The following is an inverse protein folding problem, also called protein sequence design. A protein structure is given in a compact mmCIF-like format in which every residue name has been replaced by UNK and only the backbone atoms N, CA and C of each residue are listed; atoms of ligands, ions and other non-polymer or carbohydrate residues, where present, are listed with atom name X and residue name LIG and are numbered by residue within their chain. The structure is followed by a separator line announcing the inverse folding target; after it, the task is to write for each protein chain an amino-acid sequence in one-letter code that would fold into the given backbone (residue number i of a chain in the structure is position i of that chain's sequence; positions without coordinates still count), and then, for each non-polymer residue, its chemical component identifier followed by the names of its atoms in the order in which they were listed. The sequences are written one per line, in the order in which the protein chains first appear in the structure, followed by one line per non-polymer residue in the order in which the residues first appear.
data_IF_756388844403
#
_entry.id   IF_756388844403
#
_cell.length_a   1.000
_cell.length_b   1.000
_cell.length_c   1.000
_cell.angle_alpha   90.00
_cell.angle_beta   90.00
_cell.angle_gamma   90.00
#
_symmetry.space_group_name_H-M   'P 1'
#
loop_
_entity.id
_entity.type
_entity.pdbx_description
1 polymer ?
#
# COMPACT_ATOMS: atom_id res chain seq x y z
N UNK A 1 41.88 -21.92 12.89
CA UNK A 1 40.40 -21.72 13.43
C UNK A 1 39.68 -22.52 12.82
N UNK A 2 38.70 -23.73 12.94
CA UNK A 2 38.06 -24.68 11.93
C UNK A 2 36.75 -24.75 13.19
N UNK A 3 35.83 -23.91 12.63
CA UNK A 3 34.41 -23.92 13.04
C UNK A 3 33.91 -25.46 12.45
N UNK A 4 33.56 -26.73 12.91
CA UNK A 4 32.81 -27.83 12.24
C UNK A 4 31.53 -27.49 12.53
N UNK A 5 30.21 -27.08 11.97
CA UNK A 5 28.78 -26.96 11.71
C UNK A 5 28.34 -27.97 11.47
N UNK A 6 27.90 -29.11 12.27
CA UNK A 6 27.25 -30.50 12.32
C UNK A 6 25.71 -30.07 12.25
N UNK A 7 25.09 -29.63 10.75
CA UNK A 7 23.26 -29.82 11.03
C UNK A 7 22.54 -31.43 11.34
N UNK A 8 22.11 -31.30 12.10
CA UNK A 8 21.42 -32.60 12.64
C UNK A 8 19.79 -32.33 11.94
N UNK A 9 19.07 -33.00 11.02
CA UNK A 9 17.91 -32.31 10.22
C UNK A 9 16.95 -33.00 11.27
N UNK A 10 15.49 -32.43 11.57
CA UNK A 10 14.46 -33.49 11.94
C UNK A 10 13.35 -32.35 11.63
N UNK A 11 12.40 -32.91 11.50
CA UNK A 11 10.87 -32.42 10.96
C UNK A 11 10.31 -31.94 11.86
N UNK A 12 10.32 -30.67 12.75
CA UNK A 12 8.60 -30.27 13.10
C UNK A 12 9.36 -29.02 13.63
N UNK A 13 8.66 -27.50 13.25
CA UNK A 13 9.52 -26.28 13.64
C UNK A 13 9.31 -26.16 15.09
N UNK A 14 10.16 -26.18 15.56
CA UNK A 14 10.90 -25.28 16.36
C UNK A 14 12.20 -24.89 16.95
N UNK A 15 12.91 -23.95 16.09
CA UNK A 15 14.49 -23.71 16.31
C UNK A 15 14.58 -22.81 17.83
N UNK A 16 14.51 -23.73 18.59
CA UNK A 16 15.29 -23.02 19.81
C UNK A 16 16.89 -23.29 19.42
N UNK A 17 17.20 -21.85 19.35
CA UNK A 17 18.64 -21.59 19.94
C UNK A 17 19.40 -22.10 21.38
N UNK A 18 19.77 -22.99 21.17
CA UNK A 18 20.07 -23.28 22.48
C UNK A 18 21.87 -23.20 22.45
N UNK A 19 21.98 -22.63 23.13
CA UNK A 19 23.95 -22.07 23.81
C UNK A 19 23.88 -22.83 24.21
N UNK A 20 25.05 -23.98 24.22
CA UNK A 20 25.66 -24.77 25.79
C UNK A 20 26.96 -24.10 26.38
N UNK A 21 26.36 -23.59 26.90
CA UNK A 21 26.93 -23.08 28.15
C UNK A 21 27.56 -24.36 28.82
N UNK A 22 28.95 -24.71 29.55
CA UNK A 22 29.38 -25.62 29.80
C UNK A 22 29.11 -26.06 31.55
N UNK A 23 29.05 -26.63 32.13
CA UNK A 23 28.37 -26.90 33.13
C UNK A 23 29.21 -26.81 34.45
N UNK A 24 29.16 -24.91 34.74
CA UNK A 24 29.46 -24.88 36.25
C UNK A 24 28.23 -24.86 37.20
N UNK A 25 28.65 -25.90 38.29
CA UNK A 25 27.98 -25.99 39.45
C UNK A 25 27.23 -24.53 40.13
N UNK A 26 26.28 -24.42 40.17
CA UNK A 26 25.34 -24.10 41.19
C UNK A 26 23.97 -23.83 41.47
N UNK A 27 23.70 -24.36 42.19
CA UNK A 27 22.08 -24.86 43.27
C UNK A 27 21.89 -23.17 43.27
N UNK A 28 20.83 -22.67 41.96
CA UNK A 28 20.50 -21.12 42.27
C UNK A 28 18.65 -21.55 42.04
N UNK A 29 18.06 -21.47 42.59
CA UNK A 29 16.63 -21.38 42.85
C UNK A 29 16.12 -19.93 41.60
N UNK A 30 15.59 -20.86 40.53
CA UNK A 30 15.40 -19.85 39.23
C UNK A 30 14.33 -18.91 40.21
N UNK A 31 14.53 -17.84 41.04
CA UNK A 31 13.27 -16.79 40.91
C UNK A 31 13.08 -16.40 39.69
N UNK A 32 11.69 -16.86 39.24
CA UNK A 32 11.35 -16.92 37.62
C UNK A 32 11.30 -14.79 38.03
N UNK A 33 12.10 -14.35 37.16
CA UNK A 33 12.06 -12.60 36.44
C UNK A 33 10.91 -12.53 35.87
N UNK A 34 9.86 -12.03 36.51
CA UNK A 34 9.02 -12.04 35.48
C UNK A 34 8.81 -10.46 34.88
N UNK A 35 9.98 -10.36 33.92
CA UNK A 35 10.02 -8.79 32.83
C UNK A 35 9.17 -8.56 32.48
N UNK A 36 8.41 -7.97 33.30
CA UNK A 36 7.22 -6.86 32.85
C UNK A 36 7.94 -6.08 31.62
N UNK A 37 7.36 -6.59 29.89
CA UNK A 37 7.12 -6.19 29.11
C UNK A 37 6.20 -5.14 28.41
N UNK A 38 6.37 -3.87 29.13
CA UNK A 38 4.98 -2.63 29.26
C UNK A 38 4.93 -2.17 27.41
N UNK A 39 6.19 -2.18 26.62
CA UNK A 39 6.20 -2.00 25.52
C UNK A 39 5.68 -2.85 24.58
N UNK A 40 5.77 -4.32 24.60
CA UNK A 40 5.64 -5.78 24.02
C UNK A 40 3.85 -5.67 23.94
N UNK A 41 3.29 -5.21 25.40
CA UNK A 41 1.77 -5.29 25.74
C UNK A 41 1.20 -3.78 24.46
N UNK A 42 2.01 -3.04 24.69
CA UNK A 42 1.34 -1.45 23.76
C UNK A 42 1.63 -2.10 22.45
N UNK A 43 2.54 -2.65 21.56
CA UNK A 43 2.47 -3.45 20.92
C UNK A 43 1.33 -3.68 19.80
N UNK A 44 0.56 -4.95 21.05
CA UNK A 44 -0.38 -6.17 20.72
C UNK A 44 -1.70 -5.23 20.47
N UNK A 45 -1.88 -3.91 21.47
CA UNK A 45 -2.96 -3.57 22.03
C UNK A 45 -2.64 -2.82 20.44
N UNK A 46 -2.13 -1.92 19.81
CA UNK A 46 -1.29 -1.19 18.73
C UNK A 46 -1.94 -2.23 17.41
N UNK A 47 -1.51 -3.03 17.34
CA UNK A 47 -1.77 -4.12 16.47
C UNK A 47 -3.01 -4.67 16.48
N UNK A 48 -3.61 -4.96 17.33
CA UNK A 48 -4.97 -5.19 17.27
C UNK A 48 -6.23 -3.80 16.78
N UNK A 49 -5.93 -2.68 17.46
CA UNK A 49 -6.13 -1.35 16.82
C UNK A 49 -6.18 -1.53 14.80
N UNK A 50 -4.56 -1.56 14.49
CA UNK A 50 -4.72 -2.18 13.02
C UNK A 50 -5.78 -3.23 12.30
N UNK A 51 -5.77 -4.42 13.13
CA UNK A 51 -6.02 -5.73 12.75
C UNK A 51 -8.35 -5.33 12.75
N UNK A 52 -8.02 -4.72 13.14
CA UNK A 52 -9.74 -4.76 13.29
C UNK A 52 -10.37 -2.96 12.43
N UNK A 53 -9.38 -2.53 12.44
CA UNK A 53 -9.66 -1.53 11.65
C UNK A 53 -9.78 -1.69 9.71
N UNK A 54 -8.77 -3.14 9.42
CA UNK A 54 -8.64 -3.55 8.44
C UNK A 54 -9.63 -4.68 7.97
N UNK A 55 -10.47 -4.68 9.35
CA UNK A 55 -11.25 -6.14 9.17
C UNK A 55 -13.03 -5.27 8.84
N UNK A 56 -13.01 -4.01 9.97
CA UNK A 56 -14.15 -3.48 9.63
C UNK A 56 -14.78 -2.22 8.71
N UNK A 57 -13.79 -1.99 8.40
CA UNK A 57 -13.88 -1.01 7.35
C UNK A 57 -14.24 0.64 8.01
N UNK A 58 -13.89 1.11 9.43
CA UNK A 58 -14.62 1.97 10.14
C UNK A 58 -14.08 3.66 9.37
N UNK A 59 -15.27 3.90 9.56
CA UNK A 59 -15.40 5.73 8.98
C UNK A 59 -14.16 6.10 10.50
N UNK A 60 -13.61 7.03 9.91
CA UNK A 60 -12.47 7.88 10.94
C UNK A 60 -13.59 8.51 11.97
N UNK A 61 -14.22 8.88 11.68
CA UNK A 61 -15.05 9.36 12.91
C UNK A 61 -15.73 8.29 14.40
N UNK A 62 -15.82 6.88 13.78
CA UNK A 62 -15.93 6.02 14.80
C UNK A 62 -14.66 6.27 15.98
N UNK A 63 -13.55 6.25 15.04
CA UNK A 63 -12.39 6.08 15.88
C UNK A 63 -11.67 7.54 16.55
N UNK A 64 -12.14 8.78 16.05
CA UNK A 64 -12.22 9.51 16.66
C UNK A 64 -13.42 9.47 17.82
N UNK A 65 -14.75 9.28 17.89
CA UNK A 65 -15.44 8.94 18.56
C UNK A 65 -14.90 8.04 19.92
N UNK A 66 -14.33 6.93 19.62
CA UNK A 66 -13.63 6.23 20.66
C UNK A 66 -12.51 6.42 21.37
N UNK A 67 -11.24 7.73 20.58
CA UNK A 67 -10.53 7.83 21.57
C UNK A 67 -10.79 8.87 22.04
N UNK A 68 -12.04 10.00 21.73
CA UNK A 68 -13.03 11.14 22.23
C UNK A 68 -13.55 10.68 23.99
N UNK A 69 -13.82 9.47 23.62
CA UNK A 69 -14.77 8.59 25.06
C UNK A 69 -13.74 8.54 25.98
N UNK A 70 -12.51 8.06 25.42
CA UNK A 70 -11.80 7.20 26.39
C UNK A 70 -10.76 8.03 26.94
N UNK A 71 -10.91 9.33 26.43
CA UNK A 71 -10.12 10.21 26.94
C UNK A 71 -10.77 10.63 28.04
N UNK A 72 -12.13 10.97 27.72
CA UNK A 72 -12.82 11.55 28.54
C UNK A 72 -13.62 10.37 29.92
N UNK A 73 -13.46 9.31 29.54
CA UNK A 73 -13.22 8.44 30.70
C UNK A 73 -12.01 8.38 31.64
N UNK A 74 -10.69 8.29 31.24
CA UNK A 74 -9.44 8.63 31.90
C UNK A 74 -9.79 10.15 32.67
N UNK A 75 -10.11 10.91 31.95
CA UNK A 75 -10.26 12.44 32.96
C UNK A 75 -11.48 12.49 34.12
N UNK A 76 -12.60 11.20 33.59
CA UNK A 76 -13.31 11.64 34.69
C UNK A 76 -12.97 10.91 36.03
N UNK A 77 -12.36 9.74 35.88
CA UNK A 77 -11.24 8.63 36.68
C UNK A 77 -10.43 9.55 36.99
N UNK A 78 -9.56 10.44 36.24
CA UNK A 78 -8.37 10.99 37.57
C UNK A 78 -9.24 12.15 38.00
N UNK A 79 -10.16 12.83 37.65
CA UNK A 79 -11.02 13.39 38.71
C UNK A 79 -11.50 13.07 40.15
N UNK A 80 -12.13 11.54 39.67
CA UNK A 80 -12.90 11.12 41.04
C UNK A 80 -11.45 10.61 41.90
N UNK A 81 -10.34 10.63 41.64
CA UNK A 81 -9.35 9.81 42.51
C UNK A 81 -9.10 8.10 41.85
N UNK A 82 -10.35 7.34 41.12
CA UNK A 82 -9.59 6.15 40.76
C UNK A 82 -8.56 5.65 39.49
N UNK A 83 -7.94 5.74 40.49
CA UNK A 83 -6.70 5.46 39.71
C UNK A 83 -6.58 3.60 38.65
N UNK A 84 -7.38 2.77 39.42
CA UNK A 84 -7.86 1.99 38.19
C UNK A 84 -8.55 1.56 37.16
N UNK A 85 -8.90 3.20 36.85
CA UNK A 85 -9.55 3.02 35.26
C UNK A 85 -8.36 3.81 34.18
N UNK A 86 -7.37 4.71 34.96
CA UNK A 86 -6.40 4.99 34.11
C UNK A 86 -5.90 3.85 33.45
N UNK A 87 -5.25 2.66 33.49
CA UNK A 87 -4.71 2.00 32.34
C UNK A 87 -5.71 1.42 31.51
N UNK A 88 -7.13 0.85 31.66
CA UNK A 88 -7.57 0.71 30.96
C UNK A 88 -8.22 1.46 29.74
N UNK A 89 -8.15 2.52 30.11
CA UNK A 89 -8.40 4.28 28.90
C UNK A 89 -7.24 4.53 28.17
N UNK A 90 -5.62 3.80 28.88
CA UNK A 90 -4.52 4.02 28.11
C UNK A 90 -4.79 2.94 27.14
N UNK A 91 -5.09 1.99 27.15
CA UNK A 91 -5.14 1.24 26.20
C UNK A 91 -5.63 1.11 25.02
N UNK A 92 -7.24 1.54 25.49
CA UNK A 92 -8.20 2.27 24.53
C UNK A 92 -7.50 3.10 23.38
N UNK A 93 -7.19 4.25 24.41
CA UNK A 93 -6.07 5.57 23.54
C UNK A 93 -5.06 4.50 22.20
N UNK A 94 -4.48 3.55 22.63
CA UNK A 94 -3.02 3.09 22.04
C UNK A 94 -4.34 2.25 21.06
N UNK A 95 -5.10 1.14 20.95
CA UNK A 95 -5.76 0.97 19.84
C UNK A 95 -6.61 1.68 19.02
N UNK A 96 -7.12 3.03 19.42
CA UNK A 96 -7.57 4.34 18.72
C UNK A 96 -6.45 4.71 18.05
N UNK A 97 -5.18 5.24 18.47
CA UNK A 97 -4.92 5.45 17.95
C UNK A 97 -3.81 4.52 16.76
N UNK A 98 -3.82 3.43 17.09
CA UNK A 98 -3.76 2.42 15.60
C UNK A 98 -4.51 2.58 14.38
N UNK A 99 -5.56 2.53 15.09
CA UNK A 99 -6.88 2.82 14.37
C UNK A 99 -6.77 3.79 13.63
N UNK A 100 -6.31 4.73 14.08
CA UNK A 100 -6.33 6.30 12.97
C UNK A 100 -4.82 6.57 12.02
N UNK A 101 -4.01 5.86 12.81
CA UNK A 101 -2.56 5.95 12.03
C UNK A 101 -2.73 4.69 10.55
N UNK A 102 -3.42 3.49 11.23
CA UNK A 102 -3.74 2.47 9.74
C UNK A 102 -5.19 3.55 8.88
N UNK A 103 -5.61 4.27 9.10
CA UNK A 103 -6.79 4.86 8.44
C UNK A 103 -5.83 6.29 7.67
N UNK A 104 -4.79 7.08 8.32
CA UNK A 104 -3.89 7.93 7.82
C UNK A 104 -3.18 7.10 6.12
N UNK A 105 -2.78 5.85 6.72
CA UNK A 105 -1.83 4.96 5.80
C UNK A 105 -2.89 4.60 4.81
N UNK A 106 -4.67 4.18 5.11
CA UNK A 106 -5.16 3.79 4.10
C UNK A 106 -5.60 5.08 3.41
N UNK A 107 -5.61 6.08 3.81
CA UNK A 107 -6.01 7.65 2.77
C UNK A 107 -4.87 7.83 2.02
N UNK A 108 -3.45 7.68 2.68
CA UNK A 108 -2.47 8.10 1.55
C UNK A 108 -2.50 7.29 0.18
N UNK A 109 -3.59 5.60 0.08
CA UNK A 109 -3.77 5.57 -0.72
C UNK A 109 -4.92 5.00 -1.22
N UNK A 110 -5.90 5.98 -1.37
CA UNK A 110 -7.46 6.83 -2.09
C UNK A 110 -8.08 5.31 -2.22
N UNK A 111 -9.20 5.24 -1.76
CA UNK A 111 -9.90 3.72 -1.78
C UNK A 111 -10.02 3.22 -3.46
N UNK A 112 -10.41 4.45 -4.17
CA UNK A 112 -10.12 4.60 -5.76
C UNK A 112 -9.01 4.42 -6.45
N UNK A 113 -7.87 3.65 -5.40
CA UNK A 113 -6.61 3.67 -6.24
C UNK A 113 -6.55 2.37 -7.02
N UNK A 114 -5.89 2.46 -8.11
CA UNK A 114 -5.90 1.30 -9.19
C UNK A 114 -5.49 -0.17 -8.34
N UNK A 115 -4.60 0.04 -7.29
CA UNK A 115 -3.94 -1.34 -6.74
C UNK A 115 -5.33 -1.97 -6.00
N UNK A 116 -6.15 -1.26 -5.49
CA UNK A 116 -7.86 -1.51 -4.38
C UNK A 116 -8.87 -1.62 -5.45
N UNK A 117 -8.81 -0.85 -6.28
CA UNK A 117 -9.88 -1.00 -6.46
C UNK A 117 -10.13 -2.56 -7.63
N UNK A 118 -9.44 -3.36 -7.72
CA UNK A 118 -9.82 -4.50 -8.45
C UNK A 118 -10.48 -4.63 -10.53
N UNK A 119 -10.32 -3.21 -10.86
CA UNK A 119 -9.81 -2.82 -12.19
C UNK A 119 -9.12 -3.61 -13.10
N UNK A 120 -8.65 -4.55 -12.51
CA UNK A 120 -7.05 -5.20 -13.56
C UNK A 120 -7.76 -6.02 -14.31
N UNK A 121 -7.57 -5.87 -15.56
CA UNK A 121 -8.37 -6.51 -16.53
C UNK A 121 -9.51 -6.24 -16.81
N UNK A 122 -10.22 -4.83 -16.48
CA UNK A 122 -11.53 -4.63 -17.15
C UNK A 122 -10.77 -3.84 -18.28
N UNK A 123 -11.26 -3.93 -19.50
CA UNK A 123 -11.80 -3.03 -20.24
C UNK A 123 -12.49 -2.28 -20.40
N UNK A 124 -12.08 -1.44 -21.20
CA UNK A 124 -13.27 0.30 -20.80
C UNK A 124 -12.59 1.60 -21.14
N UNK A 125 -13.10 2.85 -21.04
CA UNK A 125 -12.91 3.58 -21.20
C UNK A 125 -12.08 4.49 -20.08
N UNK A 126 -11.03 4.92 -20.38
CA UNK A 126 -10.07 5.49 -19.22
C UNK A 126 -10.04 7.12 -19.64
N UNK A 127 -9.59 7.57 -18.26
CA UNK A 127 -9.63 9.16 -18.32
C UNK A 127 -8.73 9.29 -17.17
N UNK A 128 -7.51 10.04 -17.94
CA UNK A 128 -6.16 10.51 -16.94
C UNK A 128 -5.34 11.85 -17.42
N UNK A 129 -4.77 12.17 -16.56
CA UNK A 129 -3.74 13.46 -17.09
C UNK A 129 -2.12 13.12 -17.25
N UNK A 130 -1.32 13.02 -18.14
CA UNK A 130 -0.31 13.32 -18.63
C UNK A 130 0.77 13.84 -17.39
N UNK A 131 1.57 13.20 -17.04
CA UNK A 131 2.39 13.62 -15.83
C UNK A 131 3.68 14.48 -16.11
N UNK A 132 4.06 13.61 -17.83
CA UNK A 132 5.33 14.83 -18.22
C UNK A 132 5.20 14.36 -19.95
N UNK A 133 6.02 14.73 -20.66
CA UNK A 133 5.81 14.53 -22.21
C UNK A 133 6.54 12.86 -22.53
N UNK A 134 5.78 12.21 -23.63
CA UNK A 134 6.09 11.03 -24.19
C UNK A 134 7.22 10.62 -24.24
N UNK A 135 8.03 9.55 -23.49
CA UNK A 135 9.51 8.70 -23.74
C UNK A 135 9.08 8.19 -24.89
N UNK A 136 10.00 8.88 -25.95
CA UNK A 136 9.93 7.61 -27.38
C UNK A 136 11.08 6.90 -26.85
N UNK A 137 10.88 5.70 -27.24
CA UNK A 137 11.66 4.24 -27.24
C UNK A 137 12.01 3.88 -28.90
N UNK A 138 13.45 3.02 -28.45
CA UNK A 138 14.67 3.03 -30.31
C UNK A 138 13.16 2.06 -30.81
N UNK A 139 12.43 1.50 -29.92
CA UNK A 139 11.44 0.64 -31.45
C UNK A 139 10.45 1.52 -32.01
N UNK A 140 10.25 2.75 -31.71
CA UNK A 140 8.98 3.51 -32.44
C UNK A 140 8.08 3.73 -31.29
N UNK A 141 7.78 2.73 -30.02
CA UNK A 141 6.91 2.92 -28.82
C UNK A 141 6.92 4.32 -28.26
N UNK A 142 6.06 4.64 -27.60
CA UNK A 142 6.17 5.79 -26.73
C UNK A 142 5.95 5.03 -25.30
N UNK A 143 6.42 5.77 -23.45
CA UNK A 143 6.02 5.36 -23.00
C UNK A 143 6.18 6.75 -22.15
N UNK A 144 4.49 6.90 -21.53
CA UNK A 144 4.18 8.11 -20.55
C UNK A 144 3.41 7.81 -19.22
N UNK A 145 3.18 8.25 -18.12
CA UNK A 145 3.25 7.94 -17.12
C UNK A 145 1.72 8.92 -16.94
N UNK A 146 0.61 8.40 -16.61
CA UNK A 146 -1.00 8.85 -16.73
C UNK A 146 -1.33 9.17 -15.44
N UNK A 147 -1.43 9.95 -14.56
CA UNK A 147 -1.98 10.14 -13.26
C UNK A 147 -3.93 9.69 -14.10
N UNK A 148 -4.36 8.85 -13.42
CA UNK A 148 -5.97 8.48 -13.94
C UNK A 148 -6.75 9.46 -12.70
N UNK A 149 -8.04 9.81 -12.99
CA UNK A 149 -8.68 10.75 -12.71
C UNK A 149 -10.29 9.43 -12.70
N UNK A 150 -10.68 8.90 -14.10
CA UNK A 150 -11.49 8.08 -13.89
C UNK A 150 -11.53 6.95 -14.28
N UNK A 151 -12.57 5.64 -14.54
CA UNK A 151 -12.63 4.44 -15.38
C UNK A 151 -14.35 4.82 -16.06
N UNK A 152 -14.50 4.29 -17.29
CA UNK A 152 -15.79 3.52 -17.42
C UNK A 152 -15.95 2.22 -17.45
N UNK A 153 -16.00 1.09 -17.41
CA UNK A 153 -16.02 -0.35 -18.27
C UNK A 153 -17.33 -0.23 -19.38
N UNK A 154 -17.06 -0.89 -20.33
CA UNK A 154 -17.89 -1.25 -21.38
C UNK A 154 -19.30 -0.60 -20.88
N UNK A 155 -19.79 0.37 -21.59
CA UNK A 155 -21.24 0.40 -21.30
C UNK A 155 -21.63 0.81 -19.81
N UNK A 156 -20.46 1.07 -19.24
CA UNK A 156 -21.30 1.35 -17.49
C UNK A 156 -20.70 2.90 -17.87
N UNK A 157 -20.88 4.43 -16.08
CA UNK A 157 -20.64 5.64 -16.33
C UNK A 157 -19.61 5.33 -15.66
N UNK A 158 -19.11 6.46 -16.02
CA UNK A 158 -17.62 6.92 -15.48
C UNK A 158 -17.30 6.91 -13.68
N UNK A 159 -16.68 5.90 -13.07
CA UNK A 159 -16.40 5.93 -11.62
C UNK A 159 -14.95 6.55 -11.19
N UNK A 160 -14.80 7.21 -10.42
CA UNK A 160 -13.35 7.76 -9.66
C UNK A 160 -12.74 6.80 -10.04
N UNK A 161 -11.54 7.05 -10.37
CA UNK A 161 -10.19 6.11 -10.50
C UNK A 161 -8.91 6.70 -10.52
N UNK A 162 -8.05 6.57 -9.00
CA UNK A 162 -6.92 7.32 -9.07
C UNK A 162 -5.47 6.57 -8.84
N UNK A 163 -4.61 6.85 -9.43
CA UNK A 163 -3.13 6.46 -9.33
C UNK A 163 -2.73 6.60 -10.73
N UNK A 164 -1.11 6.19 -10.61
CA UNK A 164 -0.32 6.51 -11.70
C UNK A 164 -0.14 5.08 -12.53
N UNK A 165 -0.01 4.77 -13.77
CA UNK A 165 -0.39 3.99 -14.83
C UNK A 165 0.55 4.39 -15.97
N UNK A 166 1.32 3.14 -16.31
CA UNK A 166 2.60 3.45 -17.20
C UNK A 166 1.36 2.58 -19.33
N UNK A 167 1.38 4.08 -19.20
CA UNK A 167 0.80 4.00 -20.92
C UNK A 167 1.97 3.22 -21.82
N UNK A 168 1.76 2.18 -22.61
CA UNK A 168 2.58 2.11 -23.90
C UNK A 168 2.13 2.20 -25.31
N UNK A 169 2.44 3.33 -25.96
CA UNK A 169 1.71 3.25 -27.67
C UNK A 169 2.34 2.15 -28.11
N UNK A 170 1.96 1.40 -29.57
CA UNK A 170 2.65 0.75 -30.13
C UNK A 170 3.21 1.13 -31.19
N UNK A 171 3.92 0.66 -31.80
CA UNK A 171 4.74 1.62 -32.81
C UNK A 171 4.00 2.04 -34.17
N UNK A 172 2.74 1.07 -34.30
CA UNK A 172 2.32 1.69 -35.34
C UNK A 172 1.39 2.62 -34.71
N UNK A 173 0.93 3.34 -33.90
CA UNK A 173 0.52 4.61 -33.17
C UNK A 173 1.51 5.66 -33.79
N UNK A 174 0.91 6.28 -34.97
CA UNK A 174 1.86 7.51 -35.39
C UNK A 174 1.21 8.63 -34.45
N UNK A 175 -0.37 9.00 -34.80
CA UNK A 175 -0.89 9.97 -34.57
C UNK A 175 -1.35 10.68 -32.77
N UNK A 176 -0.86 9.62 -31.62
CA UNK A 176 -0.29 10.19 -30.27
C UNK A 176 0.69 11.49 -29.98
N UNK A 177 -0.38 12.65 -30.40
CA UNK A 177 0.27 13.94 -30.00
C UNK A 177 -0.17 14.18 -28.86
N UNK A 178 0.34 14.27 -27.56
CA UNK A 178 0.13 14.85 -26.40
C UNK A 178 1.50 15.13 -25.32
N UNK A 179 1.06 16.50 -25.07
CA UNK A 179 2.01 17.41 -24.04
C UNK A 179 1.83 16.64 -22.48
N UNK A 180 2.52 17.04 -21.57
CA UNK A 180 2.41 17.06 -20.30
C UNK A 180 1.48 17.63 -20.01
N UNK A 181 0.91 17.55 -19.00
CA UNK A 181 -0.74 18.11 -18.35
C UNK A 181 -1.85 17.32 -19.10
N UNK A 182 -1.62 17.44 -20.37
CA UNK A 182 -3.00 17.17 -21.23
C UNK A 182 -4.19 16.43 -20.96
N UNK A 183 -4.84 16.27 -21.14
CA UNK A 183 -5.89 15.24 -20.14
C UNK A 183 -6.40 14.36 -21.91
N UNK A 184 -6.16 12.64 -21.62
CA UNK A 184 -6.30 11.91 -22.44
C UNK A 184 -7.45 11.03 -22.05
N UNK A 185 -8.28 10.42 -22.87
CA UNK A 185 -9.55 9.48 -22.89
C UNK A 185 -8.82 8.43 -23.98
N UNK A 186 -9.23 7.35 -23.50
CA UNK A 186 -8.35 5.96 -24.29
C UNK A 186 -9.40 4.89 -23.87
N UNK A 187 -9.60 3.98 -25.14
CA UNK A 187 -10.44 2.84 -24.42
C UNK A 187 -8.93 1.62 -24.66
N UNK A 188 -9.12 0.74 -23.30
CA UNK A 188 -7.84 0.29 -22.99
C UNK A 188 -8.32 -0.54 -22.30
N UNK A 189 -7.27 -1.34 -21.45
CA UNK A 189 -7.19 -2.54 -20.86
C UNK A 189 -6.30 -2.36 -19.60
N UNK A 190 -6.29 -2.00 -17.91
CA UNK A 190 -5.55 -2.07 -17.05
C UNK A 190 -5.20 -3.29 -16.60
N UNK A 191 -4.10 -3.82 -17.00
CA UNK A 191 -3.03 -4.28 -16.06
C UNK A 191 -2.43 -4.67 -15.31
N UNK A 192 -2.06 -4.83 -14.60
CA UNK A 192 -0.89 -5.30 -13.52
C UNK A 192 0.40 -6.07 -14.64
N UNK A 193 1.52 -5.37 -13.47
CA UNK A 193 2.99 -5.45 -14.40
C UNK A 193 2.82 -6.82 -14.07
N UNK A 194 3.18 -7.65 -14.57
CA UNK A 194 3.87 -9.06 -14.28
C UNK A 194 5.20 -9.42 -13.32
N UNK A 195 4.78 -10.51 -12.05
CA UNK A 195 5.99 -10.70 -11.28
C UNK A 195 7.02 -11.37 -12.10
N UNK A 196 8.43 -11.36 -11.55
CA UNK A 196 9.54 -12.29 -11.94
C UNK A 196 9.08 -14.05 -12.32
N UNK A 197 9.29 -14.86 -13.60
CA UNK A 197 8.61 -16.15 -13.40
C UNK A 197 9.41 -17.14 -13.30
N UNK A 198 10.84 -16.35 -12.61
CA UNK A 198 11.76 -17.54 -12.39
C UNK A 198 12.13 -17.18 -11.31
N UNK A 199 12.44 -17.97 -10.08
CA UNK A 199 13.35 -17.19 -9.14
C UNK A 199 14.70 -16.60 -9.50
N UNK A 200 15.60 -15.75 -9.30
CA UNK A 200 16.62 -14.66 -9.85
C UNK A 200 16.33 -14.10 -10.74
N UNK A 201 15.14 -14.05 -11.75
CA UNK A 201 15.02 -13.28 -12.75
C UNK A 201 14.80 -11.82 -12.16
N UNK A 202 14.20 -10.74 -13.00
CA UNK A 202 14.63 -9.37 -12.85
C UNK A 202 12.98 -9.17 -12.27
N UNK A 203 12.39 -8.33 -11.40
CA UNK A 203 11.10 -8.18 -11.23
C UNK A 203 10.81 -7.09 -11.31
N UNK A 204 10.37 -7.02 -12.76
CA UNK A 204 9.55 -5.62 -13.33
C UNK A 204 8.34 -5.50 -12.51
N UNK A 205 8.18 -6.11 -12.04
CA UNK A 205 6.71 -5.51 -10.74
C UNK A 205 7.27 -4.79 -9.96
N UNK A 206 8.31 -5.59 -9.28
CA UNK A 206 9.21 -4.65 -8.25
C UNK A 206 9.66 -3.36 -8.16
N UNK A 207 10.36 -3.37 -9.64
CA UNK A 207 11.35 -2.33 -10.24
C UNK A 207 10.22 -1.20 -10.68
N UNK A 208 9.19 -1.35 -11.05
CA UNK A 208 8.39 -0.16 -11.23
C UNK A 208 7.77 0.73 -10.19
N UNK A 209 6.95 -0.46 -8.97
CA UNK A 209 6.79 -0.04 -8.07
C UNK A 209 7.96 0.82 -6.91
N UNK A 210 9.57 0.37 -7.18
CA UNK A 210 10.17 1.09 -5.92
C UNK A 210 10.63 2.55 -7.11
N UNK A 211 10.99 2.42 -7.98
CA UNK A 211 11.32 3.22 -9.07
C UNK A 211 10.27 4.55 -9.02
N UNK A 212 9.16 4.04 -9.70
CA UNK A 212 8.04 5.24 -9.85
C UNK A 212 6.76 4.89 -9.38
N UNK A 213 6.78 4.50 -8.12
CA UNK A 213 5.28 4.00 -7.54
C UNK A 213 4.14 3.95 -8.62
N UNK A 214 4.40 2.67 -9.94
CA UNK A 214 3.77 2.50 -10.45
C UNK A 214 3.16 1.16 -10.49
N UNK A 215 1.71 1.14 -10.07
CA UNK A 215 1.06 -0.29 -9.81
C UNK A 215 0.34 -1.05 -11.18
N UNK A 216 0.06 -0.15 -12.13
CA UNK A 216 -0.54 -0.82 -13.16
C UNK A 216 0.45 -0.40 -14.73
N UNK A 217 -0.46 -0.76 -15.68
CA UNK A 217 -0.04 -0.39 -17.10
C UNK A 217 -1.30 -0.71 -17.64
N UNK A 218 -1.14 0.17 -19.40
CA UNK A 218 -2.05 0.41 -19.96
C UNK A 218 -1.35 0.53 -21.61
N UNK A 219 -1.70 -0.03 -22.37
CA UNK A 219 -1.63 -0.56 -23.54
C UNK A 219 -2.30 0.00 -24.43
N UNK A 220 -2.13 0.72 -25.63
CA UNK A 220 -2.93 1.66 -26.90
C UNK A 220 -2.26 0.53 -27.69
N UNK A 221 -3.23 -0.05 -28.92
CA UNK A 221 -2.65 -0.49 -30.02
C UNK A 221 -2.99 -0.35 -31.07
N UNK A 222 -4.04 0.85 -31.39
CA UNK A 222 -4.70 1.47 -32.57
C UNK A 222 -4.73 2.70 -32.30
N UNK A 223 -4.69 3.50 -33.42
CA UNK A 223 -5.05 4.86 -33.19
C UNK A 223 -6.91 5.07 -32.92
N UNK A 224 -7.56 4.49 -33.05
CA UNK A 224 -8.84 4.33 -33.13
C UNK A 224 -8.95 3.81 -31.64
N UNK A 225 -8.35 3.77 -30.76
CA UNK A 225 -8.65 3.56 -29.25
C UNK A 225 -8.19 4.87 -28.26
N UNK A 226 -7.69 6.00 -29.17
CA UNK A 226 -7.92 7.12 -28.54
C UNK A 226 -8.92 7.94 -29.04
N UNK A 227 -9.50 8.14 -27.83
CA UNK A 227 -10.93 8.99 -27.92
C UNK A 227 -10.88 10.55 -28.46
N UNK A 228 -10.40 11.04 -27.28
CA UNK A 228 -9.85 12.38 -27.11
C UNK A 228 -8.49 12.59 -26.74
N UNK A 229 -7.78 13.50 -26.80
CA UNK A 229 -7.05 14.42 -26.26
C UNK A 229 -7.47 16.18 -25.88
N UNK A 230 -7.52 16.34 -25.05
CA UNK A 230 -8.01 17.75 -24.74
C UNK A 230 -6.70 18.31 -23.99
N UNK A 231 -6.34 19.38 -24.88
CA UNK A 231 -5.13 20.27 -24.65
C UNK A 231 -4.93 21.18 -24.38
N UNK A 232 -4.08 21.33 -22.98
CA UNK A 232 -4.90 22.48 -22.34
C UNK A 232 -4.28 24.11 -22.32
N UNK A 233 -5.34 24.67 -22.35
CA UNK A 233 -5.16 25.79 -23.04
C UNK A 233 -4.31 26.79 -23.31
N UNK A 234 -3.41 27.01 -22.61
CA UNK A 234 -1.79 27.40 -21.60
C UNK A 234 -0.76 27.51 -22.47
N UNK A 235 -0.31 26.54 -23.64
CA UNK A 235 0.66 26.25 -24.19
C UNK A 235 0.69 26.99 -25.42
N UNK A 236 1.11 28.37 -25.50
CA UNK A 236 1.15 29.49 -26.24
C UNK A 236 1.85 30.31 -27.14
N UNK A 237 3.10 29.13 -26.39
CA UNK A 237 4.30 28.47 -27.47
C UNK A 237 4.24 28.06 -28.55
N UNK A 238 3.74 28.07 -29.64
CA UNK A 238 3.82 26.67 -30.63
C UNK A 238 3.91 27.86 -32.14
#
# INVERSE_FOLDING_TARGET
MSVELHFCGCGSGICSLMVMETPGTSSGTSSGIHRRCPALVAAVFVAMGIAVSDRLCLPIGVWLVAASAAWFVALVGWLSGGRRTMPCALWFVLCALGGVRHHQYTQLLSQHHVSRAGVYGTKGELVGRLAHDPDQLTDGRQRVVIHLDAIAAEGSTLQPLTGDLLLTTSADVHGFVADAGDRVRWLGRIRQPQPARNPGEFDYRRFLDLRHNLHATGTIYREGDVISIDSRPDHWWR
#
